data_IF_460790529155
#
_entry.id   IF_460790529155
#
_cell.length_a   1.000
_cell.length_b   1.000
_cell.length_c   1.000
_cell.angle_alpha   90.00
_cell.angle_beta   90.00
_cell.angle_gamma   90.00
#
_symmetry.space_group_name_H-M   'P 1'
#
loop_
_entity.id
_entity.type
_entity.pdbx_description
1 polymer ?
#
# COMPACT_ATOMS: atom_id res chain seq x y z
N UNK A 1 -5.94 1.05 24.68
CA UNK A 1 -5.52 0.70 22.90
C UNK A 1 -4.93 1.58 22.64
N UNK A 2 -3.82 1.46 22.67
CA UNK A 2 -2.85 2.23 21.60
C UNK A 2 -1.63 1.44 20.83
N UNK A 3 -2.71 0.27 20.20
CA UNK A 3 -2.03 -0.36 19.01
C UNK A 3 -2.28 -0.35 17.87
N UNK A 4 -3.66 0.15 17.39
CA UNK A 4 -4.12 0.27 16.02
C UNK A 4 -3.84 1.98 15.29
N UNK A 5 -3.51 2.44 16.15
CA UNK A 5 -4.12 3.71 15.97
C UNK A 5 -2.33 4.12 15.47
N UNK A 6 -1.19 3.64 16.23
CA UNK A 6 0.15 3.56 16.11
C UNK A 6 0.29 2.93 15.11
N UNK A 7 0.36 1.71 14.98
CA UNK A 7 0.33 1.18 13.99
C UNK A 7 -0.49 1.81 12.59
N UNK A 8 -1.28 2.20 12.22
CA UNK A 8 -1.89 3.02 11.38
C UNK A 8 -0.77 4.39 11.30
N UNK A 9 -0.37 4.86 11.82
CA UNK A 9 0.34 6.25 12.09
C UNK A 9 2.01 5.88 11.39
N UNK A 10 2.46 4.80 12.10
CA UNK A 10 3.70 4.05 11.16
C UNK A 10 3.54 3.40 10.07
N UNK A 11 2.53 3.19 9.81
CA UNK A 11 2.11 2.01 8.31
C UNK A 11 1.87 3.79 7.31
N UNK A 12 1.27 4.84 7.29
CA UNK A 12 1.35 5.90 6.98
C UNK A 12 2.83 6.39 6.52
N UNK A 13 3.80 6.17 7.61
CA UNK A 13 5.01 7.08 7.44
C UNK A 13 5.82 5.77 6.73
N UNK A 14 5.91 4.76 6.39
CA UNK A 14 6.55 3.62 6.15
C UNK A 14 6.11 3.85 4.63
N UNK A 15 4.63 3.79 4.20
CA UNK A 15 3.80 3.98 2.96
C UNK A 15 4.69 5.53 2.03
N UNK A 16 4.93 6.21 3.32
CA UNK A 16 5.32 8.02 2.27
C UNK A 16 6.21 7.56 2.30
N UNK A 17 7.33 7.14 2.44
CA UNK A 17 9.14 6.52 2.68
C UNK A 17 8.92 5.98 1.76
N UNK A 18 8.57 4.82 1.09
CA UNK A 18 8.47 3.92 0.17
C UNK A 18 8.35 3.77 -1.01
N UNK A 19 6.77 4.12 -1.08
CA UNK A 19 5.76 4.16 -1.87
C UNK A 19 5.24 5.42 -2.42
N UNK A 20 5.37 6.71 -1.73
CA UNK A 20 4.92 7.44 -2.41
C UNK A 20 5.21 8.48 -3.29
N UNK A 21 6.32 8.14 -3.88
CA UNK A 21 7.26 8.01 -4.93
C UNK A 21 6.31 8.48 -5.73
N UNK A 22 5.94 6.99 -6.38
CA UNK A 22 5.14 6.65 -7.67
C UNK A 22 3.51 6.71 -7.42
N UNK A 23 2.75 6.54 -6.03
CA UNK A 23 1.70 6.25 -5.61
C UNK A 23 1.17 7.93 -5.12
N UNK A 24 2.02 8.46 -5.00
CA UNK A 24 1.75 10.12 -4.04
C UNK A 24 1.13 9.83 -2.72
N UNK A 25 1.30 11.10 -1.92
CA UNK A 25 1.73 11.15 -0.49
C UNK A 25 -0.29 10.24 -0.30
N UNK A 26 0.28 9.94 1.24
CA UNK A 26 -1.10 9.56 1.56
C UNK A 26 -1.86 8.40 0.83
N UNK A 27 -1.36 7.57 -0.03
CA UNK A 27 -1.77 7.08 -1.15
C UNK A 27 -2.80 7.50 -1.92
N UNK A 28 -3.03 8.99 -2.30
CA UNK A 28 -3.20 10.02 -3.08
C UNK A 28 -2.86 9.99 -4.33
N UNK A 29 -2.90 9.33 -5.39
CA UNK A 29 -3.06 10.14 -6.75
C UNK A 29 -3.69 10.24 -7.95
N UNK A 30 -3.54 10.94 -8.62
CA UNK A 30 -4.46 11.27 -9.45
C UNK A 30 -4.78 10.51 -10.78
N UNK A 31 -3.80 9.95 -10.92
CA UNK A 31 -3.31 8.54 -12.10
C UNK A 31 -4.46 7.45 -11.29
N UNK A 32 -5.41 7.15 -11.74
CA UNK A 32 -6.33 5.95 -11.20
C UNK A 32 -5.89 4.61 -11.10
N UNK A 33 -5.14 4.28 -12.44
CA UNK A 33 -4.36 3.03 -12.09
C UNK A 33 -3.20 2.94 -10.97
N UNK A 34 -2.54 4.16 -10.29
CA UNK A 34 -1.49 4.57 -9.06
C UNK A 34 -2.27 4.90 -7.79
N UNK A 35 -3.86 5.15 -8.18
CA UNK A 35 -4.13 5.85 -6.60
C UNK A 35 -5.05 4.76 -5.60
N UNK A 36 -3.74 4.21 -4.72
CA UNK A 36 -3.85 3.40 -3.76
C UNK A 36 -5.11 2.98 -2.73
N UNK A 37 -5.74 4.21 -2.74
CA UNK A 37 -7.12 4.65 -2.40
C UNK A 37 -7.84 3.52 -3.14
N UNK A 38 -8.24 2.78 -4.33
CA UNK A 38 -8.90 2.26 -5.18
C UNK A 38 -8.96 0.92 -4.93
N UNK A 39 -7.84 0.33 -4.29
CA UNK A 39 -7.58 -0.75 -4.29
C UNK A 39 -8.34 -1.93 -4.35
N UNK A 40 -9.26 -1.64 -2.87
CA UNK A 40 -10.91 -2.45 -2.75
C UNK A 40 -11.92 -2.04 -3.47
N UNK A 41 -11.79 -1.11 -4.60
CA UNK A 41 -12.86 -1.05 -5.17
C UNK A 41 -12.65 -1.80 -7.04
N UNK A 42 -11.01 -1.70 -6.89
CA UNK A 42 -10.62 -2.52 -7.99
C UNK A 42 -10.68 -4.37 -8.12
N UNK A 43 -9.92 -4.80 -7.21
CA UNK A 43 -10.06 -5.96 -6.29
C UNK A 43 -10.96 -6.37 -5.52
N UNK A 44 -11.86 -5.83 -4.25
CA UNK A 44 -12.97 -6.50 -3.79
C UNK A 44 -11.91 -7.12 -2.83
N UNK A 45 -12.47 -8.26 -2.31
CA UNK A 45 -12.00 -9.48 -1.39
C UNK A 45 -10.52 -9.76 -1.43
N UNK A 46 -10.29 -9.72 -3.04
CA UNK A 46 -8.84 -9.90 -3.30
C UNK A 46 -7.72 -9.03 -3.12
N UNK A 47 -8.06 -7.97 -2.85
CA UNK A 47 -6.94 -6.32 -2.68
C UNK A 47 -5.88 -6.99 -1.46
N UNK A 48 -6.02 -8.16 -0.58
CA UNK A 48 -4.98 -8.43 0.24
C UNK A 48 -3.60 -8.91 -0.56
N UNK A 49 -4.63 -10.48 -1.34
CA UNK A 49 -3.38 -11.27 -2.34
C UNK A 49 -3.01 -10.70 -3.29
N UNK A 50 -3.50 -9.51 -3.94
CA UNK A 50 -3.00 -8.68 -5.12
C UNK A 50 -2.35 -7.75 -4.66
N UNK A 51 -2.33 -7.15 -3.47
CA UNK A 51 -1.37 -6.41 -2.71
C UNK A 51 0.22 -7.16 -2.64
N UNK A 52 -0.05 -8.45 -1.31
CA UNK A 52 1.06 -9.28 -1.16
C UNK A 52 1.79 -9.98 -2.84
N UNK A 53 1.11 -10.43 -3.69
CA UNK A 53 1.60 -10.61 -5.16
C UNK A 53 2.84 -9.55 -5.45
N UNK A 54 1.97 -8.10 -5.95
CA UNK A 54 2.40 -7.21 -6.11
C UNK A 54 3.50 -6.44 -5.66
N UNK A 55 3.42 -6.50 -4.22
CA UNK A 55 4.66 -6.19 -3.65
C UNK A 55 5.58 -7.20 -3.68
N UNK A 56 5.37 -8.75 -3.71
CA UNK A 56 6.46 -9.42 -3.43
C UNK A 56 7.09 -10.22 -5.02
N UNK A 57 6.57 -9.93 -6.14
CA UNK A 57 6.82 -9.69 -6.96
C UNK A 57 7.44 -8.60 -7.78
N UNK A 58 7.10 -7.66 -7.16
CA UNK A 58 7.36 -6.12 -8.20
C UNK A 58 6.26 -5.88 -9.36
N UNK A 59 6.48 -4.89 -10.30
CA UNK A 59 5.62 -4.53 -11.66
C UNK A 59 7.03 -3.77 -12.45
N UNK A 60 7.83 -4.59 -12.59
CA UNK A 60 8.89 -4.21 -13.45
C UNK A 60 8.97 -3.19 -14.75
N UNK A 61 8.04 -3.71 -15.48
CA UNK A 61 7.66 -3.41 -16.24
C UNK A 61 6.79 -1.79 -16.51
N UNK A 62 6.44 -1.62 -15.27
CA UNK A 62 5.70 -0.75 -14.68
C UNK A 62 6.67 0.26 -13.37
N UNK A 63 8.06 -0.09 -13.68
CA UNK A 63 8.65 0.37 -12.73
C UNK A 63 8.52 0.44 -11.09
N UNK A 64 7.40 -0.55 -10.84
CA UNK A 64 7.29 -1.13 -9.31
C UNK A 64 8.50 -1.77 -8.69
N UNK A 65 9.30 -1.89 -8.27
CA UNK A 65 10.64 -2.51 -7.52
C UNK A 65 9.71 -4.15 -6.77
N UNK A 66 10.52 -4.76 -6.66
CA UNK A 66 10.38 -5.95 -6.21
C UNK A 66 10.92 -5.48 -3.87
N UNK A 67 9.69 -5.55 -3.40
CA UNK A 67 9.81 -5.47 -2.30
C UNK A 67 9.91 -6.20 -1.48
N UNK A 68 9.87 -7.51 -1.73
CA UNK A 68 10.39 -8.89 -0.67
C UNK A 68 11.78 -8.86 -0.84
N UNK A 69 12.06 -9.32 0.41
CA UNK A 69 13.89 -9.01 0.88
C UNK A 69 14.48 -8.01 1.08
N UNK A 70 13.58 -7.13 0.60
CA UNK A 70 14.22 -5.31 1.05
C UNK A 70 13.06 -4.46 2.24
N UNK A 71 12.15 -4.91 2.28
CA UNK A 71 11.38 -4.59 3.59
C UNK A 71 10.70 -5.81 4.25
N UNK A 72 10.76 -5.93 5.17
CA UNK A 72 10.66 -7.12 6.00
C UNK A 72 8.71 -7.09 6.26
N UNK A 73 8.28 -8.25 6.14
CA UNK A 73 7.03 -8.75 6.53
C UNK A 73 6.05 -7.55 7.25
N UNK A 74 6.85 -7.74 8.43
CA UNK A 74 5.95 -6.61 8.92
C UNK A 74 6.28 -5.19 8.74
N UNK A 75 6.97 -4.87 8.22
CA UNK A 75 7.16 -3.34 7.13
C UNK A 75 5.79 -3.74 6.47
N UNK A 76 5.68 -4.17 5.46
CA UNK A 76 4.76 -4.38 4.31
C UNK A 76 3.01 -4.25 5.00
N UNK A 77 3.23 -5.13 6.31
CA UNK A 77 1.51 -6.04 7.01
C UNK A 77 1.69 -4.16 7.09
N UNK A 78 2.47 -3.25 8.14
CA UNK A 78 1.84 -2.37 8.75
C UNK A 78 1.53 -0.90 7.19
N UNK A 79 2.17 -1.24 6.30
CA UNK A 79 1.82 -0.39 5.22
C UNK A 79 0.25 -1.05 4.64
N UNK A 80 0.39 -2.03 4.47
CA UNK A 80 -0.89 -2.75 4.21
C UNK A 80 -2.29 -1.99 4.63
N UNK A 81 -2.39 -2.38 6.47
CA UNK A 81 -3.22 -1.76 7.65
C UNK A 81 -3.36 -0.43 7.19
N UNK A 82 -2.44 0.52 6.96
CA UNK A 82 -2.61 1.65 6.30
C UNK A 82 -3.26 2.10 5.18
N UNK A 83 -3.29 1.01 4.16
CA UNK A 83 -3.61 1.40 2.92
C UNK A 83 -5.73 1.17 3.44
N UNK A 84 -5.80 0.21 4.06
CA UNK A 84 -7.03 -0.25 4.15
C UNK A 84 -7.91 1.16 4.71
N UNK A 85 -7.02 1.68 5.65
CA UNK A 85 -7.57 2.82 6.40
C UNK A 85 -8.13 4.33 5.32
N UNK A 86 -7.68 4.25 4.03
CA UNK A 86 -7.66 5.18 3.46
C UNK A 86 -8.56 4.81 2.32
N UNK A 87 -9.10 3.61 2.34
CA UNK A 87 -9.87 3.16 0.70
C UNK A 87 -11.27 4.06 0.44
N UNK A 88 -11.20 4.27 -0.93
CA UNK A 88 -12.63 4.96 -1.23
C UNK A 88 -13.19 4.01 -1.41
N UNK A 89 -15.19 4.88 -1.74
CA UNK A 89 -16.17 4.55 -1.87
C UNK A 89 -16.94 5.00 -3.23
N UNK A 90 -16.32 5.73 -3.80
CA UNK A 90 -16.80 6.87 -4.49
C UNK A 90 -16.19 6.52 -5.81
#
# INVERSE_FOLDING_TARGET
MEGSADVIAEGRSLFNQYCAHCHGPNAIQGERPLDLRRLTLRYGQEAPTVFDETVSKGRLDKGMPVWKGVLSDDVLRRIFIYLQTVQTHR
#
